data_IF_479061600548
#
_entry.id   IF_479061600548
#
_cell.length_a   1.000
_cell.length_b   1.000
_cell.length_c   1.000
_cell.angle_alpha   90.00
_cell.angle_beta   90.00
_cell.angle_gamma   90.00
#
_symmetry.space_group_name_H-M   'P 1'
#
loop_
_entity.id
_entity.type
_entity.pdbx_description
1 polymer ?
#
# COMPACT_ATOMS: atom_id res chain seq x y z
N UNK A 1 57.74 -18.97 -7.24
CA UNK A 1 57.15 -19.36 -7.50
C UNK A 1 55.68 -19.69 -7.20
N UNK A 2 55.52 -20.55 -5.92
CA UNK A 2 54.76 -19.85 -4.91
C UNK A 2 54.09 -18.72 -4.50
N UNK A 3 54.78 -17.85 -4.32
CA UNK A 3 54.49 -16.39 -4.09
C UNK A 3 53.61 -15.75 -5.07
N UNK A 4 53.96 -16.73 -6.40
CA UNK A 4 53.08 -15.89 -7.70
C UNK A 4 51.82 -16.33 -7.41
N UNK A 5 51.78 -18.00 -7.13
CA UNK A 5 50.38 -18.41 -7.47
C UNK A 5 49.71 -18.10 -6.21
N UNK A 6 50.49 -17.81 -4.91
CA UNK A 6 49.30 -17.13 -4.26
C UNK A 6 48.74 -15.63 -3.96
N UNK A 7 49.60 -14.92 -4.80
CA UNK A 7 49.53 -13.70 -5.62
C UNK A 7 47.98 -13.79 -6.68
N UNK A 8 47.93 -14.51 -7.75
CA UNK A 8 47.04 -14.61 -8.61
C UNK A 8 45.62 -15.21 -8.08
N UNK A 9 46.16 -16.53 -6.92
CA UNK A 9 45.19 -16.63 -6.57
C UNK A 9 44.33 -15.89 -5.40
N UNK A 10 44.79 -14.72 -4.81
CA UNK A 10 44.04 -13.41 -4.18
C UNK A 10 43.58 -12.77 -5.28
N UNK A 11 43.96 -12.90 -6.47
CA UNK A 11 43.36 -11.71 -7.14
C UNK A 11 42.08 -12.25 -7.63
N UNK A 12 41.91 -13.25 -7.75
CA UNK A 12 41.15 -14.21 -8.70
C UNK A 12 40.19 -13.80 -7.43
N UNK A 13 39.78 -14.23 -6.10
CA UNK A 13 39.32 -14.23 -4.53
C UNK A 13 38.73 -12.84 -4.88
N UNK A 14 39.50 -11.98 -4.90
CA UNK A 14 39.04 -10.39 -5.34
C UNK A 14 38.29 -9.94 -6.48
N UNK A 15 38.44 -10.03 -7.49
CA UNK A 15 37.67 -10.34 -8.25
C UNK A 15 35.79 -11.03 -8.54
N UNK A 16 35.98 -12.45 -7.73
CA UNK A 16 35.00 -13.04 -7.76
C UNK A 16 33.94 -12.08 -6.38
N UNK A 17 34.70 -11.60 -5.63
CA UNK A 17 34.11 -10.83 -4.62
C UNK A 17 33.29 -9.87 -5.25
N UNK A 18 34.06 -9.18 -5.89
CA UNK A 18 33.88 -7.65 -6.76
C UNK A 18 32.58 -8.04 -7.49
N UNK A 19 32.76 -9.11 -8.07
CA UNK A 19 31.64 -9.53 -9.03
C UNK A 19 30.19 -9.91 -8.23
N UNK A 20 30.72 -10.63 -7.37
CA UNK A 20 29.28 -11.25 -6.40
C UNK A 20 28.68 -9.63 -5.80
N UNK A 21 28.98 -8.73 -5.60
CA UNK A 21 28.77 -7.48 -4.32
C UNK A 21 28.19 -6.59 -6.00
N UNK A 22 28.82 -7.21 -7.03
CA UNK A 22 28.05 -6.44 -8.52
C UNK A 22 26.61 -6.85 -8.78
N UNK A 23 26.43 -8.45 -8.74
CA UNK A 23 25.22 -8.78 -8.89
C UNK A 23 24.40 -8.45 -7.91
N UNK A 24 24.58 -8.83 -6.68
CA UNK A 24 23.53 -8.25 -5.73
C UNK A 24 23.19 -6.82 -5.56
N UNK A 25 24.34 -6.06 -6.01
CA UNK A 25 23.37 -4.08 -5.92
C UNK A 25 22.35 -4.46 -6.96
N UNK A 26 23.24 -5.19 -8.61
CA UNK A 26 22.09 -5.14 -9.76
C UNK A 26 20.80 -5.75 -9.56
N UNK A 27 20.83 -6.98 -8.56
CA UNK A 27 19.44 -7.32 -8.32
C UNK A 27 18.35 -6.39 -7.24
N UNK A 28 19.27 -5.73 -6.10
CA UNK A 28 18.94 -4.61 -5.51
C UNK A 28 17.95 -3.30 -6.25
N UNK A 29 18.74 -3.57 -7.33
CA UNK A 29 18.23 -2.07 -8.39
C UNK A 29 17.26 -2.16 -9.51
N UNK A 30 17.01 -3.62 -10.02
CA UNK A 30 16.32 -4.39 -10.83
C UNK A 30 14.92 -4.63 -10.20
N UNK A 31 14.98 -4.97 -8.87
CA UNK A 31 13.96 -5.48 -7.85
C UNK A 31 13.42 -4.22 -7.74
N UNK A 32 14.04 -3.18 -7.29
CA UNK A 32 12.89 -1.80 -6.87
C UNK A 32 12.99 -1.47 -7.84
N UNK A 33 13.49 -0.62 -9.23
CA UNK A 33 13.04 -0.85 -10.88
C UNK A 33 11.68 -1.50 -10.75
N UNK A 34 11.30 -2.43 -10.64
CA UNK A 34 10.62 -3.36 -11.48
C UNK A 34 8.76 -3.18 -10.48
N UNK A 35 9.01 -2.91 -9.06
CA UNK A 35 8.09 -2.28 -7.86
C UNK A 35 8.06 -0.78 -8.87
N UNK A 36 8.93 -0.21 -8.60
CA UNK A 36 8.23 1.30 -9.17
C UNK A 36 7.75 1.33 -10.49
N UNK A 37 8.06 0.42 -11.49
CA UNK A 37 7.81 0.67 -12.85
C UNK A 37 6.31 -0.45 -13.33
N UNK A 38 6.20 -1.47 -12.69
CA UNK A 38 4.87 -2.43 -12.45
C UNK A 38 4.17 -1.93 -11.60
N UNK A 39 4.21 -1.59 -10.43
CA UNK A 39 3.81 -0.94 -9.98
C UNK A 39 2.66 -0.18 -10.20
N UNK A 40 2.86 1.07 -10.55
CA UNK A 40 1.87 2.06 -11.23
C UNK A 40 1.30 1.68 -12.23
N UNK A 41 1.66 0.21 -12.96
CA UNK A 41 1.05 -0.30 -13.88
C UNK A 41 -0.30 -0.49 -13.30
N UNK A 42 0.12 -1.53 -12.26
CA UNK A 42 -0.87 -2.27 -11.98
C UNK A 42 -2.31 -1.36 -10.54
N UNK A 43 -1.72 -0.24 -9.88
CA UNK A 43 -2.51 0.15 -9.26
C UNK A 43 -2.93 1.95 -9.76
N UNK A 44 -2.38 2.34 -10.78
CA UNK A 44 -3.29 3.37 -11.69
C UNK A 44 -2.45 4.59 -10.22
N UNK A 45 -1.56 4.32 -9.64
CA UNK A 45 -1.14 5.49 -8.97
C UNK A 45 -0.02 5.76 -8.97
N UNK A 46 0.75 6.80 -8.42
CA UNK A 46 2.21 6.48 -8.00
C UNK A 46 2.54 5.73 -7.11
N UNK A 47 3.90 4.84 -7.44
CA UNK A 47 4.20 4.35 -6.21
C UNK A 47 5.93 4.01 -6.11
N UNK A 48 6.52 4.54 -5.01
CA UNK A 48 8.02 4.70 -4.35
C UNK A 48 8.46 3.81 -3.94
N UNK A 49 9.91 3.77 -3.51
CA UNK A 49 10.47 3.03 -2.83
C UNK A 49 11.55 3.21 -2.79
N UNK A 50 11.91 3.62 -1.09
CA UNK A 50 13.36 4.47 -0.82
C UNK A 50 14.72 3.49 -0.77
N UNK A 51 14.16 1.99 -0.49
CA UNK A 51 15.30 1.08 -0.98
C UNK A 51 15.03 -0.57 -0.84
N UNK A 52 15.65 -1.59 -1.56
CA UNK A 52 15.15 -2.85 -1.87
C UNK A 52 16.84 -3.09 -1.29
N UNK A 53 16.58 -4.13 -0.62
CA UNK A 53 18.13 -4.98 0.04
C UNK A 53 18.14 -6.55 -0.04
N UNK A 54 18.61 -7.90 -0.99
CA UNK A 54 18.30 -8.61 -1.00
C UNK A 54 19.37 -9.50 -0.71
N UNK A 55 19.71 -10.29 -0.28
CA UNK A 55 20.38 -11.70 0.37
C UNK A 55 20.56 -12.42 -0.44
N UNK A 56 21.25 -12.70 -1.59
CA UNK A 56 20.83 -14.25 -2.41
C UNK A 56 20.91 -15.77 -1.71
N UNK A 57 22.32 -15.31 -0.60
CA UNK A 57 22.86 -16.60 -0.27
C UNK A 57 22.53 -16.61 1.19
N UNK A 58 21.39 -15.90 1.96
CA UNK A 58 20.81 -16.48 3.38
C UNK A 58 19.65 -16.15 2.62
N UNK A 59 18.97 -15.48 1.64
CA UNK A 59 17.70 -15.77 1.22
C UNK A 59 16.86 -14.21 1.99
N UNK A 60 17.83 -13.63 2.63
CA UNK A 60 16.87 -12.53 3.39
C UNK A 60 16.41 -11.17 2.24
N UNK A 61 15.68 -10.53 2.57
CA UNK A 61 15.11 -9.59 1.60
C UNK A 61 14.63 -8.52 2.65
N UNK A 62 14.62 -7.41 1.99
CA UNK A 62 13.71 -5.83 2.89
C UNK A 62 13.38 -5.32 1.99
N UNK A 63 12.51 -4.48 1.91
CA UNK A 63 12.06 -3.26 1.04
C UNK A 63 11.66 -2.47 2.21
N UNK A 64 12.11 -0.55 2.06
CA UNK A 64 11.67 0.23 3.05
C UNK A 64 11.45 1.50 1.99
N UNK A 65 10.72 2.04 3.13
CA UNK A 65 9.79 3.09 2.76
C UNK A 65 8.93 2.85 1.14
N UNK A 66 8.37 2.17 1.51
CA UNK A 66 7.62 1.82 0.29
C UNK A 66 5.74 2.87 0.60
N UNK A 67 5.87 3.50 -0.56
CA UNK A 67 4.64 4.85 -1.07
C UNK A 67 3.68 4.29 -1.96
N UNK A 68 2.40 4.38 -1.51
CA UNK A 68 1.48 4.09 -2.56
C UNK A 68 0.49 5.59 -2.52
N UNK A 69 0.41 5.85 -3.76
CA UNK A 69 -0.05 7.56 -3.51
C UNK A 69 -1.67 6.60 -3.84
N UNK A 70 -2.06 7.92 -4.24
CA UNK A 70 -4.08 8.11 -4.26
C UNK A 70 -4.11 7.73 -5.33
N UNK A 71 -5.33 7.31 -5.89
CA UNK A 71 -6.20 7.17 -7.41
C UNK A 71 -6.53 9.04 -7.38
N UNK A 72 -6.92 9.05 -8.41
CA UNK A 72 -7.91 10.28 -8.53
C UNK A 72 -8.98 10.68 -8.03
N UNK A 73 -9.42 11.72 -7.80
CA UNK A 73 -10.68 12.32 -7.13
C UNK A 73 -10.32 11.95 -5.40
N UNK A 74 -8.96 11.40 -5.01
CA UNK A 74 -9.25 11.20 -3.43
C UNK A 74 -8.17 12.49 -3.27
N UNK A 75 -8.53 13.05 -2.38
CA UNK A 75 -7.42 14.41 -1.55
C UNK A 75 -5.87 13.92 -0.72
N UNK A 76 -6.20 12.88 -0.13
CA UNK A 76 -5.02 12.55 0.96
C UNK A 76 -3.99 12.47 0.04
N UNK A 77 -2.51 12.38 0.13
CA UNK A 77 -1.29 12.28 -0.15
C UNK A 77 -0.75 11.45 -0.55
N UNK A 78 -1.10 10.20 0.27
CA UNK A 78 -0.95 8.53 -0.19
C UNK A 78 -2.27 7.99 0.32
N UNK A 79 -1.83 6.72 -0.38
CA UNK A 79 -2.75 5.80 -0.15
C UNK A 79 -2.54 4.45 1.23
N UNK A 80 -1.29 4.35 1.47
CA UNK A 80 -0.95 3.52 1.90
C UNK A 80 0.69 3.83 1.95
N UNK A 81 1.29 3.25 3.35
CA UNK A 81 2.99 3.80 3.49
C UNK A 81 3.21 2.79 4.33
N UNK A 82 4.20 2.14 3.91
CA UNK A 82 5.22 1.12 5.16
C UNK A 82 6.53 1.75 5.17
N UNK A 83 6.94 1.50 6.35
CA UNK A 83 8.44 1.80 6.83
C UNK A 83 8.98 0.79 6.14
N UNK A 84 9.25 -0.28 6.76
CA UNK A 84 9.88 -1.52 6.22
C UNK A 84 8.84 -2.84 6.12
N UNK A 85 9.66 -3.11 5.07
CA UNK A 85 9.02 -5.35 4.96
C UNK A 85 10.01 -6.23 5.06
N UNK A 86 9.99 -6.96 5.47
CA UNK A 86 11.44 -8.13 5.57
C UNK A 86 10.46 -9.15 5.16
N UNK A 87 11.39 -10.01 4.12
CA UNK A 87 11.09 -10.75 3.86
C UNK A 87 12.15 -12.29 4.02
N UNK A 88 11.80 -13.51 4.00
CA UNK A 88 13.17 -14.93 3.51
C UNK A 88 12.36 -15.49 2.67
N UNK A 89 13.38 -15.84 1.64
CA UNK A 89 13.38 -16.93 0.62
C UNK A 89 13.94 -17.76 0.77
N UNK A 90 13.45 -19.17 0.21
CA UNK A 90 14.22 -20.23 0.04
C UNK A 90 15.36 -19.87 -1.56
N UNK A 91 16.58 -19.67 -1.05
CA UNK A 91 18.10 -19.28 -1.65
C UNK A 91 17.94 -20.36 -2.60
N UNK A 92 17.92 -21.73 -2.79
CA UNK A 92 17.82 -22.47 -4.04
C UNK A 92 17.03 -22.16 -5.10
N UNK A 93 15.85 -21.72 -4.40
CA UNK A 93 14.58 -21.49 -5.31
C UNK A 93 14.79 -20.05 -6.14
N UNK A 94 15.73 -19.17 -6.05
CA UNK A 94 16.04 -17.60 -6.18
C UNK A 94 15.49 -17.96 -8.14
N UNK A 95 16.54 -19.14 -8.64
CA UNK A 95 16.86 -18.98 -9.93
C UNK A 95 16.23 -20.54 -10.58
N UNK A 96 15.41 -20.67 -9.85
CA UNK A 96 14.10 -21.68 -10.62
C UNK A 96 12.90 -21.02 -11.03
N UNK A 97 11.86 -21.75 -11.56
CA UNK A 97 10.93 -20.75 -12.65
C UNK A 97 9.91 -20.21 -11.39
N UNK A 98 9.89 -21.20 -9.88
CA UNK A 98 9.22 -20.40 -8.98
C UNK A 98 9.83 -20.14 -8.09
N UNK A 99 10.03 -19.40 -7.52
CA UNK A 99 10.72 -19.00 -6.21
C UNK A 99 9.99 -18.99 -5.01
N UNK A 100 10.67 -19.87 -3.53
CA UNK A 100 9.86 -20.08 -2.58
C UNK A 100 10.03 -18.75 -2.10
N UNK A 101 9.12 -18.10 -1.07
CA UNK A 101 9.27 -17.22 -0.04
C UNK A 101 8.62 -17.44 1.41
N UNK A 102 9.51 -17.84 2.13
CA UNK A 102 9.20 -18.92 3.41
C UNK A 102 8.20 -17.72 4.11
N UNK A 103 8.86 -16.33 4.31
CA UNK A 103 7.92 -15.40 5.17
C UNK A 103 7.92 -14.39 4.39
N UNK A 104 6.62 -13.36 4.45
CA UNK A 104 6.64 -11.84 4.60
C UNK A 104 6.47 -11.11 5.55
N UNK A 105 7.01 -10.05 6.25
CA UNK A 105 6.68 -10.01 7.77
C UNK A 105 6.56 -8.10 7.33
N UNK A 106 5.30 -7.82 7.27
CA UNK A 106 4.96 -6.09 7.08
C UNK A 106 4.35 -5.36 8.59
N UNK A 107 5.06 -4.67 9.52
CA UNK A 107 5.15 -4.41 10.54
C UNK A 107 5.37 -2.83 10.51
N UNK A 108 3.77 -2.60 11.47
CA UNK A 108 3.42 -1.24 11.70
C UNK A 108 3.02 -0.31 9.92
N UNK A 109 1.99 -0.80 9.27
CA UNK A 109 1.24 0.05 8.11
C UNK A 109 0.88 1.18 8.61
N UNK A 110 0.55 2.43 7.28
CA UNK A 110 0.19 3.18 8.06
C UNK A 110 -1.04 3.22 6.71
N UNK A 111 -2.54 3.16 6.54
CA UNK A 111 -3.02 2.91 5.51
C UNK A 111 -4.01 4.16 5.73
N UNK A 112 -3.86 5.35 4.71
CA UNK A 112 -4.92 5.99 4.70
C UNK A 112 -6.70 6.03 3.89
N UNK A 113 -7.78 5.47 4.46
CA UNK A 113 -8.78 5.19 3.98
C UNK A 113 -9.61 5.95 4.02
N UNK A 114 -10.05 6.70 2.37
CA UNK A 114 -10.89 7.90 2.36
C UNK A 114 -11.49 7.73 1.56
N UNK A 115 -12.64 8.08 1.96
CA UNK A 115 -14.25 7.52 0.87
C UNK A 115 -14.79 8.81 0.81
N UNK A 116 -15.78 8.79 -0.37
CA UNK A 116 -16.60 10.27 -1.25
C UNK A 116 -18.16 9.50 -0.62
N UNK A 117 -18.34 8.26 0.04
CA UNK A 117 -19.38 7.35 0.71
C UNK A 117 -20.00 6.53 -0.72
N UNK A 118 -19.40 6.44 -1.96
CA UNK A 118 -19.80 5.81 -3.23
C UNK A 118 -18.97 4.84 -3.35
N UNK A 119 -17.48 5.10 -3.59
CA UNK A 119 -16.33 4.68 -3.25
C UNK A 119 -15.41 4.99 -2.71
N UNK A 120 -13.79 4.29 -2.17
CA UNK A 120 -12.85 4.19 -1.79
C UNK A 120 -11.43 4.22 -2.54
N UNK A 121 -10.66 4.93 -1.76
CA UNK A 121 -9.48 5.15 -2.81
C UNK A 121 -8.91 3.59 -2.93
N UNK A 122 -9.13 2.80 -1.77
CA UNK A 122 -8.60 1.75 -1.54
C UNK A 122 -9.57 0.66 -2.03
N UNK A 123 -10.72 0.76 -2.10
CA UNK A 123 -11.55 0.05 -3.06
C UNK A 123 -11.02 0.22 -4.75
N UNK A 124 -10.60 1.58 -5.06
CA UNK A 124 -10.47 2.20 -6.31
C UNK A 124 -8.76 1.31 -7.02
N UNK A 125 -7.82 1.10 -5.58
CA UNK A 125 -6.91 0.46 -6.24
C UNK A 125 -6.95 -1.25 -6.52
N UNK A 126 -7.69 -1.95 -5.89
CA UNK A 126 -8.14 -2.77 -5.69
C UNK A 126 -8.41 -2.98 -6.46
N UNK A 127 -9.51 -2.60 -7.49
CA UNK A 127 -10.25 -2.59 -8.89
C UNK A 127 -9.50 -2.74 -9.85
N UNK A 128 -8.66 -1.63 -9.73
CA UNK A 128 -7.01 -1.40 -10.56
C UNK A 128 -6.36 -2.87 -10.78
N UNK A 129 -6.27 -3.25 -9.90
CA UNK A 129 -5.41 -4.10 -9.36
C UNK A 129 -6.17 -5.48 -10.42
N UNK A 130 -7.37 -6.12 -9.73
CA UNK A 130 -8.34 -7.18 -10.42
C UNK A 130 -8.65 -6.79 -12.05
N UNK A 131 -8.52 -5.66 -12.78
CA UNK A 131 -8.39 -5.40 -14.29
C UNK A 131 -7.49 -5.72 -14.97
N UNK A 132 -5.71 -5.58 -14.14
CA UNK A 132 -4.37 -6.28 -14.65
C UNK A 132 -4.53 -7.29 -14.37
N UNK A 133 -5.29 -8.27 -13.00
CA UNK A 133 -4.76 -9.89 -13.15
C UNK A 133 -5.73 -10.37 -14.01
N UNK A 134 -6.74 -9.38 -14.83
CA UNK A 134 -7.77 -10.62 -15.47
C UNK A 134 -7.37 -11.71 -16.23
N UNK A 135 -7.95 -12.35 -17.00
CA UNK A 135 -7.73 -13.79 -17.84
C UNK A 135 -7.06 -13.27 -18.83
N UNK A 136 -7.41 -12.50 -19.41
CA UNK A 136 -7.19 -11.22 -21.21
C UNK A 136 -6.04 -10.71 -21.27
N UNK A 137 -5.06 -10.82 -19.83
CA UNK A 137 -3.97 -9.77 -19.74
C UNK A 137 -2.60 -11.05 -19.96
N UNK A 138 -2.22 -10.89 -21.59
CA UNK A 138 -0.98 -11.88 -22.09
C UNK A 138 0.49 -11.59 -21.23
N UNK A 139 0.11 -10.64 -20.23
CA UNK A 139 1.25 -10.80 -19.39
C UNK A 139 2.36 -11.30 -18.44
N UNK A 140 1.11 -12.98 -18.07
CA UNK A 140 1.19 -13.65 -17.13
C UNK A 140 2.17 -14.92 -17.39
N UNK A 141 2.29 -14.76 -19.14
CA UNK A 141 3.45 -15.67 -19.50
C UNK A 141 4.87 -15.62 -19.32
N UNK A 142 5.34 -14.54 -18.95
CA UNK A 142 6.45 -14.01 -18.68
C UNK A 142 6.61 -13.65 -16.95
N UNK A 143 6.12 -13.96 -16.50
CA UNK A 143 6.29 -13.52 -14.97
C UNK A 143 7.38 -14.63 -14.14
N UNK A 144 7.77 -14.66 -13.16
CA UNK A 144 8.47 -15.81 -12.63
C UNK A 144 7.10 -15.48 -11.97
N UNK A 145 7.24 -17.25 -11.15
CA UNK A 145 5.61 -17.80 -9.94
C UNK A 145 6.72 -17.70 -9.06
N UNK A 146 5.75 -17.71 -7.58
CA UNK A 146 5.81 -17.40 -6.41
C UNK A 146 5.34 -18.55 -5.86
N UNK A 147 5.53 -19.03 -4.32
CA UNK A 147 4.85 -19.52 -3.69
C UNK A 147 5.46 -18.59 -2.35
N UNK A 148 4.27 -18.00 -1.77
CA UNK A 148 4.97 -17.50 -0.32
C UNK A 148 4.07 -18.58 1.11
N UNK A 149 4.52 -18.98 1.84
CA UNK A 149 4.33 -19.93 2.98
C UNK A 149 3.54 -18.71 4.10
N UNK A 150 4.08 -18.21 4.72
CA UNK A 150 3.81 -17.20 5.43
C UNK A 150 3.70 -15.65 5.12
N UNK A 151 2.87 -14.91 5.32
CA UNK A 151 2.27 -13.44 4.93
C UNK A 151 2.04 -12.97 6.06
N UNK A 152 2.44 -11.91 6.75
CA UNK A 152 1.74 -11.37 8.08
C UNK A 152 2.00 -9.67 7.57
N UNK A 153 0.64 -9.22 7.83
CA UNK A 153 0.83 -8.18 8.64
C UNK A 153 0.11 -7.58 9.75
N UNK A 154 1.12 -6.92 10.58
CA UNK A 154 0.90 -6.52 11.83
C UNK A 154 1.29 -5.41 12.57
N UNK A 155 0.38 -4.38 13.25
CA UNK A 155 0.76 -3.30 14.06
C UNK A 155 0.41 -2.14 13.10
N UNK A 156 -0.72 -2.55 12.23
CA UNK A 156 -0.93 -1.58 11.47
C UNK A 156 -2.01 -0.55 12.06
N UNK A 157 -2.26 1.11 11.63
CA UNK A 157 -2.98 1.64 11.63
C UNK A 157 -4.03 2.18 10.58
N UNK A 158 -5.20 2.67 10.65
CA UNK A 158 -6.09 2.85 9.68
C UNK A 158 -6.15 4.77 9.83
N UNK A 159 -6.70 5.27 9.33
CA UNK A 159 -6.55 6.59 8.71
C UNK A 159 -7.87 6.74 8.26
N UNK A 160 -9.07 6.85 8.52
CA UNK A 160 -10.30 6.95 8.53
C UNK A 160 -11.07 8.78 7.93
N UNK A 161 -10.93 8.72 6.64
CA UNK A 161 -11.72 10.04 6.03
C UNK A 161 -12.82 10.18 5.09
N UNK A 162 -13.45 11.03 5.38
CA UNK A 162 -15.11 10.89 4.26
C UNK A 162 -14.18 12.36 3.39
N UNK A 163 -13.92 12.22 1.86
CA UNK A 163 -13.53 13.11 1.27
C UNK A 163 -14.28 14.88 1.15
N UNK A 164 -15.75 14.54 1.41
CA UNK A 164 -16.57 15.72 1.83
C UNK A 164 -16.87 16.47 2.52
N UNK A 165 -15.79 15.77 3.70
CA UNK A 165 -15.83 16.48 5.50
C UNK A 165 -14.16 16.87 5.44
N UNK A 166 -14.22 18.70 6.07
CA UNK A 166 -12.94 18.79 6.00
C UNK A 166 -12.95 18.97 7.30
N UNK A 167 -12.51 17.53 8.11
CA UNK A 167 -12.44 16.86 9.46
C UNK A 167 -11.32 16.26 10.03
N UNK A 168 -10.65 15.87 10.69
CA UNK A 168 -9.26 15.31 11.06
C UNK A 168 -9.64 13.79 10.61
N UNK A 169 -8.83 13.01 10.30
CA UNK A 169 -9.25 11.57 10.44
C UNK A 169 -8.85 10.66 11.54
N UNK A 170 -10.36 10.02 11.49
CA UNK A 170 -10.03 9.02 12.86
C UNK A 170 -9.36 8.05 12.61
N UNK A 171 -8.67 8.08 13.51
CA UNK A 171 -7.44 6.67 13.15
C UNK A 171 -7.95 5.48 14.30
N UNK A 172 -8.09 4.20 13.51
CA UNK A 172 -8.14 3.22 13.93
C UNK A 172 -6.83 1.93 13.82
N UNK A 173 -6.97 0.60 14.94
CA UNK A 173 -5.67 -0.29 14.52
C UNK A 173 -6.59 -1.01 13.22
N UNK A 174 -5.10 -1.11 12.48
CA UNK A 174 -5.65 -2.57 11.28
C UNK A 174 -5.31 -3.73 12.75
N UNK A 175 -6.59 -4.82 11.97
CA UNK A 175 -6.62 -5.79 12.38
C UNK A 175 -5.23 -6.77 11.59
N UNK A 176 -4.85 -7.73 12.27
CA UNK A 176 -3.72 -8.54 11.55
C UNK A 176 -4.47 -8.77 10.61
N UNK A 177 -3.91 -9.31 9.40
CA UNK A 177 -3.84 -10.44 7.95
C UNK A 177 -2.35 -11.13 8.56
N UNK A 178 -3.25 -12.20 7.82
CA UNK A 178 -2.44 -13.51 8.12
C UNK A 178 -3.06 -14.40 7.31
N UNK A 179 -2.05 -14.94 5.81
CA UNK A 179 -2.06 -15.43 5.04
C UNK A 179 -1.09 -16.53 4.71
N UNK A 180 -1.53 -17.78 4.52
CA UNK A 180 -0.58 -18.82 4.44
C UNK A 180 -0.90 -19.32 3.17
N UNK A 181 0.48 -20.27 2.66
CA UNK A 181 0.04 -21.18 1.74
C UNK A 181 0.00 -20.99 -0.10
N UNK A 182 0.08 -19.38 0.11
CA UNK A 182 -0.28 -18.55 -1.69
C UNK A 182 0.14 -19.73 -2.21
N UNK A 183 0.07 -19.95 -3.30
CA UNK A 183 0.62 -20.52 -4.81
C UNK A 183 1.53 -21.82 -4.23
N UNK A 184 0.74 -22.81 -3.46
CA UNK A 184 1.53 -23.92 -3.04
C UNK A 184 1.27 -24.73 -4.00
N UNK A 185 0.25 -24.56 -5.14
CA UNK A 185 0.52 -25.48 -6.54
C UNK A 185 1.23 -25.71 -6.97
N UNK A 186 1.58 -26.74 -8.14
CA UNK A 186 3.03 -26.70 -9.22
C UNK A 186 2.54 -25.28 -9.69
N UNK A 187 1.75 -24.91 -10.29
CA UNK A 187 1.98 -23.16 -11.05
C UNK A 187 2.08 -22.03 -10.49
N UNK A 188 2.22 -21.86 -8.97
CA UNK A 188 2.76 -20.99 -8.41
C UNK A 188 1.74 -20.00 -8.62
N UNK A 189 1.56 -18.85 -7.85
CA UNK A 189 1.29 -17.49 -8.36
C UNK A 189 2.02 -16.21 -8.81
N UNK A 190 1.57 -15.31 -9.37
CA UNK A 190 2.23 -14.54 -9.86
C UNK A 190 2.08 -13.14 -8.72
N UNK A 191 3.05 -12.46 -9.22
CA UNK A 191 3.26 -11.18 -8.34
C UNK A 191 2.32 -10.35 -7.89
N UNK A 192 1.35 -10.06 -9.04
CA UNK A 192 0.38 -9.34 -9.21
C UNK A 192 -0.95 -9.76 -8.50
N UNK A 193 -1.07 -11.23 -8.88
CA UNK A 193 -2.07 -12.18 -7.63
C UNK A 193 -1.77 -12.39 -6.32
N UNK A 194 -0.79 -12.45 -6.14
CA UNK A 194 -0.43 -11.71 -4.33
C UNK A 194 -0.51 -10.69 -4.00
N UNK A 195 0.01 -9.80 -4.80
CA UNK A 195 -0.44 -8.39 -4.68
C UNK A 195 -1.99 -8.34 -4.37
N UNK A 196 -2.85 -8.51 -5.51
CA UNK A 196 -4.40 -8.49 -5.32
C UNK A 196 -4.70 -9.22 -4.18
N UNK A 197 -4.58 -10.53 -4.06
CA UNK A 197 -5.06 -11.39 -2.39
C UNK A 197 -4.75 -10.58 -1.23
N UNK A 198 -3.32 -10.17 -1.30
CA UNK A 198 -3.28 -9.27 0.19
C UNK A 198 -3.50 -7.50 -0.04
N UNK A 199 -3.66 -7.44 -0.78
CA UNK A 199 -5.04 -5.98 -0.88
C UNK A 199 -6.08 -6.36 -0.94
N UNK A 200 -6.84 -6.98 -1.30
CA UNK A 200 -8.19 -7.65 -0.99
C UNK A 200 -8.20 -7.81 0.73
N UNK A 201 -7.58 -8.64 1.33
CA UNK A 201 -7.37 -8.67 2.38
C UNK A 201 -7.08 -7.71 3.20
N UNK A 202 -6.23 -6.51 3.13
CA UNK A 202 -6.10 -5.42 3.90
C UNK A 202 -7.09 -4.17 3.50
N UNK A 203 -7.95 -4.17 2.36
CA UNK A 203 -9.12 -3.38 2.35
C UNK A 203 -10.85 -4.14 2.63
N UNK A 204 -10.56 -5.27 3.10
CA UNK A 204 -12.02 -5.79 4.13
C UNK A 204 -11.71 -5.59 5.36
N UNK A 205 -10.39 -5.36 5.98
CA UNK A 205 -10.00 -5.27 7.38
C UNK A 205 -10.10 -3.61 7.29
N UNK A 206 -9.86 -3.30 6.54
CA UNK A 206 -9.69 -1.69 6.88
C UNK A 206 -11.12 -1.14 6.67
N UNK A 207 -11.98 -1.85 5.52
CA UNK A 207 -13.54 -1.13 5.72
C UNK A 207 -14.49 -1.74 6.93
N UNK A 208 -13.69 -2.86 7.50
CA UNK A 208 -14.31 -3.32 8.93
C UNK A 208 -14.27 -2.59 10.03
N UNK A 209 -12.38 -2.74 10.29
CA UNK A 209 -12.18 -1.47 11.47
C UNK A 209 -12.47 -0.31 11.48
N UNK A 210 -12.75 0.37 9.65
CA UNK A 210 -13.24 1.60 9.74
C UNK A 210 -14.52 1.90 10.21
N UNK A 211 -15.27 1.35 9.78
CA UNK A 211 -17.17 1.11 9.93
C UNK A 211 -17.68 2.02 10.91
N UNK A 212 -17.09 1.75 11.98
CA UNK A 212 -17.67 2.62 13.51
C UNK A 212 -17.22 4.31 13.04
N UNK A 213 -15.91 4.04 12.79
CA UNK A 213 -15.29 5.51 12.64
C UNK A 213 -15.77 6.42 11.53
N UNK A 214 -16.42 5.59 10.53
CA UNK A 214 -17.18 6.60 9.69
C UNK A 214 -18.48 6.39 9.44
N UNK A 215 -19.26 6.17 10.57
CA UNK A 215 -21.01 6.20 11.34
C UNK A 215 -20.34 7.30 12.10
N UNK A 216 -19.37 7.41 12.75
CA UNK A 216 -19.35 8.85 14.07
C UNK A 216 -18.92 10.36 13.04
N UNK A 217 -18.27 10.06 11.86
CA UNK A 217 -17.48 11.09 11.04
C UNK A 217 -18.86 11.73 10.30
N UNK A 218 -19.67 10.54 9.82
CA UNK A 218 -21.13 10.91 8.88
C UNK A 218 -22.14 11.71 9.78
N UNK A 219 -22.29 11.16 11.03
CA UNK A 219 -22.94 11.96 12.24
C UNK A 219 -22.19 13.33 12.72
N UNK A 220 -22.00 13.66 12.82
CA UNK A 220 -20.94 14.75 13.29
C UNK A 220 -21.24 15.73 11.92
N UNK A 221 -20.89 15.72 10.62
CA UNK A 221 -21.31 15.95 9.38
C UNK A 221 -23.02 16.60 9.61
N UNK A 222 -23.92 15.47 9.99
CA UNK A 222 -25.27 15.68 9.75
C UNK A 222 -25.34 16.99 11.32
N UNK A 223 -24.88 16.43 12.05
CA UNK A 223 -24.78 17.52 13.09
C UNK A 223 -24.82 18.77 12.93
N UNK A 224 -23.26 19.06 12.24
CA UNK A 224 -23.19 20.30 11.94
C UNK A 224 -23.55 20.84 11.06
N UNK A 225 -24.00 20.01 9.81
CA UNK A 225 -25.13 20.49 8.75
C UNK A 225 -25.94 21.40 9.27
N UNK A 226 -26.43 20.85 10.39
CA UNK A 226 -28.30 21.13 10.98
C UNK A 226 -27.87 22.43 11.90
N UNK A 227 -26.36 22.30 12.48
CA UNK A 227 -26.32 23.66 13.38
C UNK A 227 -25.99 24.88 12.26
N UNK A 228 -25.68 24.48 11.24
CA UNK A 228 -24.93 25.94 10.28
C UNK A 228 -26.22 26.46 9.72
N UNK A 229 -27.12 25.25 9.37
CA UNK A 229 -28.91 25.55 8.61
C UNK A 229 -29.76 26.17 9.75
N UNK A 230 -29.66 25.81 10.84
CA UNK A 230 -30.07 26.24 12.24
C UNK A 230 -29.53 27.48 12.42
N UNK A 231 -28.59 28.12 12.31
CA UNK A 231 -27.82 29.43 12.26
C UNK A 231 -28.30 30.25 11.41
N UNK A 232 -28.18 29.78 10.11
CA UNK A 232 -28.36 30.53 8.72
C UNK A 232 -29.95 31.28 9.40
N UNK A 233 -31.02 30.17 9.63
CA UNK A 233 -32.40 30.07 9.65
C UNK A 233 -32.34 31.42 10.74
N UNK A 234 -31.70 31.34 11.91
CA UNK A 234 -31.62 32.13 13.32
C UNK A 234 -31.66 33.34 12.70
N UNK A 235 -30.19 33.74 11.69
CA UNK A 235 -29.83 34.96 11.61
C UNK A 235 -30.30 35.69 10.32
N UNK A 236 -31.39 34.69 9.58
CA UNK A 236 -32.45 35.42 8.64
C UNK A 236 -33.20 36.35 9.10
N UNK A 237 -34.03 35.37 10.23
CA UNK A 237 -34.56 35.86 11.02
C UNK A 237 -34.45 37.32 11.64
N UNK A 238 -33.69 37.50 12.67
CA UNK A 238 -33.04 38.99 12.96
C UNK A 238 -33.28 39.68 12.25
N UNK A 239 -32.59 39.79 10.98
CA UNK A 239 -32.23 40.28 9.93
C UNK A 239 -33.44 41.18 9.40
N UNK A 240 -34.41 39.86 9.32
CA UNK A 240 -36.08 40.45 8.75
C UNK A 240 -36.70 41.04 9.55
N UNK A 241 -36.43 40.82 11.14
CA UNK A 241 -37.27 41.73 12.15
C UNK A 241 -36.50 42.93 12.56
N UNK A 242 -35.13 43.10 12.61
CA UNK A 242 -34.51 44.10 12.02
C UNK A 242 -35.12 45.18 11.32
N UNK A 243 -35.02 44.70 9.76
CA UNK A 243 -35.56 45.65 8.76
C UNK A 243 -37.19 45.44 9.20
N UNK A 244 -38.04 44.79 9.90
CA UNK A 244 -39.32 45.10 10.08
C UNK A 244 -39.28 46.22 10.94
N UNK A 245 -38.38 46.13 12.08
CA UNK A 245 -38.82 47.18 13.06
C UNK A 245 -38.12 48.92 12.20
N UNK A 246 -37.60 48.82 11.74
CA UNK A 246 -36.48 49.94 11.36
C UNK A 246 -37.63 50.71 10.47
N UNK A 247 -38.45 49.75 9.04
CA UNK A 247 -39.99 50.30 8.57
C UNK A 247 -41.06 50.55 9.66
N UNK A 248 -40.95 50.49 10.82
CA UNK A 248 -42.08 50.76 11.62
C UNK A 248 -41.44 51.99 12.45
N UNK A 249 -40.12 52.25 12.45
CA UNK A 249 -39.73 53.53 13.33
C UNK A 249 -39.58 54.72 12.30
N UNK A 250 -39.86 54.60 10.98
CA UNK A 250 -39.77 55.35 9.59
C UNK A 250 -41.11 56.32 10.10
N UNK A 251 -42.42 56.06 10.15
CA UNK A 251 -43.89 56.65 10.11
C UNK A 251 -43.61 57.03 10.89
#
# INVERSE_FOLDING_TARGET
MKKIIIGIAAALAVIVVVAIVAVIMLLDKGVKHGIETVGPMLTKTTLTVEGVSLSPFSGAGSIKGLVVGNPEGFKTAQAIKLGQASMALDAGSIFSDKVVVKSIRIEGPEIMYETNLKTSNLGKILENVEQFTGPDTKQEEASKKLQVDDFVISGGKINVSVTALSGQPITVPLPEVHLTGLGKGPEGITAAELTKLALDKVVKAAMEAGEPALKDLSRQATERLTQEANKAAAGAVDKASKSLSDMLKKK
#
